data_IF_000384760559
#
_entry.id   IF_000384760559
#
_cell.length_a   1.000
_cell.length_b   1.000
_cell.length_c   1.000
_cell.angle_alpha   90.00
_cell.angle_beta   90.00
_cell.angle_gamma   90.00
#
_symmetry.space_group_name_H-M   'P 1'
#
loop_
_entity.id
_entity.type
_entity.pdbx_description
1 polymer ?
#
# COMPACT_ATOMS: atom_id res chain seq x y z
N UNK A 1 17.65 5.12 -12.70
CA UNK A 1 17.11 5.37 -14.25
C UNK A 1 17.92 4.89 -15.05
N UNK A 2 19.37 5.23 -15.35
CA UNK A 2 19.81 4.81 -16.63
C UNK A 2 20.12 3.49 -16.93
N UNK A 3 20.09 2.73 -15.83
CA UNK A 3 20.33 1.02 -16.42
C UNK A 3 18.98 0.58 -17.07
N UNK A 4 17.91 0.75 -16.79
CA UNK A 4 16.57 0.24 -17.60
C UNK A 4 16.32 0.39 -18.77
N UNK A 5 16.57 2.14 -18.94
CA UNK A 5 16.55 2.54 -20.04
C UNK A 5 17.57 2.54 -21.14
N UNK A 6 18.33 1.78 -20.38
CA UNK A 6 20.30 1.98 -21.51
C UNK A 6 19.94 0.42 -21.87
N UNK A 7 19.29 -1.08 -20.94
CA UNK A 7 18.77 -2.10 -20.96
C UNK A 7 17.75 -1.64 -22.67
N UNK A 8 16.86 -0.64 -22.87
CA UNK A 8 16.13 -0.79 -23.62
C UNK A 8 14.53 -1.44 -22.85
N UNK A 9 14.54 -1.76 -21.72
CA UNK A 9 13.08 -2.34 -21.08
C UNK A 9 12.29 -1.05 -20.49
N UNK A 10 12.82 0.01 -20.45
CA UNK A 10 11.43 0.64 -20.67
C UNK A 10 11.65 2.37 -20.97
N UNK A 11 11.08 2.84 -22.01
CA UNK A 11 10.90 3.84 -22.49
C UNK A 11 9.74 5.27 -21.95
N UNK A 12 10.39 6.22 -22.11
CA UNK A 12 9.43 7.74 -22.00
C UNK A 12 8.04 7.32 -22.81
N UNK A 13 6.55 6.93 -21.93
CA UNK A 13 5.34 6.64 -22.72
C UNK A 13 4.89 5.47 -21.73
N UNK A 14 5.69 4.44 -21.90
CA UNK A 14 5.70 3.53 -21.27
C UNK A 14 5.11 3.60 -19.93
N UNK A 15 4.21 2.39 -19.51
CA UNK A 15 3.25 2.07 -17.75
C UNK A 15 4.63 1.70 -17.07
N UNK A 16 4.68 2.28 -16.14
CA UNK A 16 6.09 1.61 -15.15
C UNK A 16 6.00 0.08 -14.75
N UNK A 17 6.87 -0.35 -14.55
CA UNK A 17 7.25 -1.72 -14.28
C UNK A 17 6.87 -2.05 -12.96
N UNK A 18 5.49 -3.06 -13.05
CA UNK A 18 4.93 -4.12 -11.78
C UNK A 18 6.07 -4.94 -10.72
N UNK A 19 6.62 -4.41 -10.16
CA UNK A 19 7.33 -5.29 -8.64
C UNK A 19 6.41 -5.69 -8.13
N UNK A 20 6.00 -7.34 -7.99
CA UNK A 20 4.57 -7.86 -7.50
C UNK A 20 6.32 -8.28 -6.76
N UNK A 21 5.49 -8.12 -5.00
CA UNK A 21 6.06 -8.70 -4.12
C UNK A 21 5.30 -9.57 -2.90
N UNK A 22 6.19 -10.50 -1.94
CA UNK A 22 5.09 -11.44 -1.18
C UNK A 22 5.57 -10.51 0.51
N UNK A 23 4.49 -11.00 1.60
CA UNK A 23 4.63 -10.42 2.91
C UNK A 23 5.51 -10.48 3.69
N UNK A 24 6.54 -11.63 3.17
CA UNK A 24 8.20 -11.35 3.60
C UNK A 24 8.87 -9.92 3.05
N UNK A 25 8.54 -8.79 2.33
CA UNK A 25 9.41 -8.11 1.68
C UNK A 25 8.56 -6.86 2.60
N UNK A 26 9.15 -5.90 2.81
CA UNK A 26 8.92 -4.21 3.69
C UNK A 26 8.95 -3.72 2.13
N UNK A 27 7.40 -4.01 1.82
CA UNK A 27 6.80 -3.18 0.68
C UNK A 27 7.19 -1.38 0.54
N UNK A 28 6.56 -0.52 1.73
CA UNK A 28 6.83 0.65 1.92
C UNK A 28 8.41 0.95 1.38
N UNK A 29 9.17 0.21 1.66
CA UNK A 29 10.83 0.18 1.74
C UNK A 29 11.08 0.04 0.43
N UNK A 30 10.64 -0.86 -0.51
CA UNK A 30 11.08 -0.92 -1.66
C UNK A 30 10.40 -0.04 -2.54
N UNK A 31 9.26 1.07 -2.14
CA UNK A 31 8.82 1.74 -2.79
C UNK A 31 9.96 3.05 -2.86
N UNK A 32 10.66 3.42 -1.70
CA UNK A 32 11.38 4.64 -1.18
C UNK A 32 12.64 4.55 -1.72
N UNK A 33 13.25 2.57 -2.00
CA UNK A 33 14.64 2.71 -2.61
C UNK A 33 14.36 2.53 -4.03
N UNK A 34 13.02 2.48 -4.54
CA UNK A 34 12.85 2.70 -6.19
C UNK A 34 12.07 3.83 -6.43
N UNK A 35 11.55 4.70 -5.77
CA UNK A 35 10.73 6.31 -6.00
C UNK A 35 11.56 6.81 -7.10
N UNK A 36 12.84 6.73 -7.55
CA UNK A 36 13.41 7.47 -8.63
C UNK A 36 13.55 6.45 -9.96
N UNK A 37 12.70 5.46 -10.26
CA UNK A 37 12.68 4.83 -11.51
C UNK A 37 11.47 4.36 -11.68
N UNK A 38 11.11 3.87 -12.83
CA UNK A 38 9.60 3.86 -13.33
C UNK A 38 9.09 2.41 -12.94
N UNK A 39 8.59 2.50 -11.60
CA UNK A 39 8.08 1.21 -11.07
C UNK A 39 7.28 1.40 -10.05
N UNK A 40 5.95 0.31 -10.44
CA UNK A 40 5.10 0.46 -9.25
C UNK A 40 5.53 -0.38 -8.10
N UNK A 41 5.71 -0.28 -7.01
CA UNK A 41 5.45 -2.32 -6.19
C UNK A 41 4.09 -2.14 -5.48
N UNK A 42 3.74 -3.48 -5.87
CA UNK A 42 3.02 -4.60 -5.64
C UNK A 42 2.90 -5.77 -4.91
N UNK A 43 2.58 -5.38 -2.98
CA UNK A 43 3.18 -6.68 -2.18
C UNK A 43 1.81 -6.91 -1.35
N UNK A 44 2.20 -8.29 -1.38
CA UNK A 44 1.00 -9.16 -0.14
C UNK A 44 1.51 -8.13 1.53
N UNK A 45 0.27 -7.71 2.20
CA UNK A 45 0.50 -6.83 3.02
C UNK A 45 0.06 -8.29 4.31
N UNK A 46 0.50 -8.64 5.83
CA UNK A 46 0.36 -9.18 6.34
C UNK A 46 -0.85 -8.80 7.07
N UNK A 47 -2.17 -9.23 7.31
CA UNK A 47 -2.97 -9.28 7.86
C UNK A 47 -2.94 -8.48 9.52
N UNK A 48 -2.10 -8.31 10.08
CA UNK A 48 -1.64 -7.46 11.54
C UNK A 48 -1.41 -6.53 10.99
N UNK A 49 -1.49 -5.76 10.28
CA UNK A 49 -1.27 -4.77 10.04
C UNK A 49 -2.08 -3.44 10.55
N UNK A 50 -1.52 -1.91 11.14
CA UNK A 50 -1.74 -0.74 10.77
C UNK A 50 -1.00 0.16 10.10
N UNK A 51 -2.09 0.91 9.18
CA UNK A 51 -1.60 2.20 8.37
C UNK A 51 -2.03 3.09 9.30
N UNK A 52 -1.88 4.76 8.19
CA UNK A 52 -2.38 5.76 8.85
C UNK A 52 -2.57 6.56 7.63
N UNK A 53 -4.38 7.36 7.75
CA UNK A 53 -4.19 7.97 6.95
C UNK A 53 -3.00 9.44 7.47
N UNK A 54 -3.31 10.18 5.92
CA UNK A 54 -2.90 11.73 6.16
C UNK A 54 -3.53 12.44 6.54
N UNK A 55 -3.24 13.61 7.87
CA UNK A 55 -3.43 14.14 8.25
C UNK A 55 -4.18 15.41 7.18
N UNK A 56 -6.15 15.39 7.70
CA UNK A 56 -6.33 16.50 7.88
C UNK A 56 -5.89 18.26 7.31
N UNK A 57 -6.49 18.71 6.31
CA UNK A 57 -6.22 20.05 6.27
C UNK A 57 -6.20 21.18 7.45
N UNK A 58 -5.35 21.58 8.09
CA UNK A 58 -5.41 22.48 9.25
C UNK A 58 -6.92 23.81 9.06
N UNK A 59 -7.84 23.32 10.11
CA UNK A 59 -8.39 25.13 10.32
C UNK A 59 -7.53 25.82 10.72
N UNK A 60 -7.86 27.58 9.96
CA UNK A 60 -7.45 28.50 10.20
C UNK A 60 -7.39 28.84 11.97
N UNK A 61 -6.16 29.43 12.57
CA UNK A 61 -6.38 29.67 14.05
C UNK A 61 -5.70 28.91 14.81
N UNK A 62 -5.48 27.26 14.34
CA UNK A 62 -5.03 26.40 15.29
C UNK A 62 -3.60 26.42 15.69
N UNK A 63 -3.22 26.91 16.85
CA UNK A 63 -1.53 26.90 17.16
C UNK A 63 -0.64 25.38 17.52
N UNK A 64 -1.68 24.46 17.89
CA UNK A 64 -0.99 22.92 17.62
C UNK A 64 -0.30 22.27 16.73
N UNK A 65 0.82 22.06 17.40
CA UNK A 65 1.95 21.27 16.46
C UNK A 65 0.94 20.29 15.34
N UNK A 66 2.24 19.73 14.28
CA UNK A 66 1.36 19.39 13.08
C UNK A 66 0.93 17.89 13.59
N UNK A 67 0.10 17.25 13.57
CA UNK A 67 -0.22 16.02 13.50
C UNK A 67 0.76 15.44 12.18
N UNK A 68 1.56 14.33 12.39
CA UNK A 68 1.89 13.90 10.85
C UNK A 68 1.09 12.72 10.07
N UNK A 69 0.26 12.08 11.29
CA UNK A 69 -0.15 10.95 11.04
C UNK A 69 -1.91 10.93 11.60
N UNK A 70 -2.77 10.68 10.62
CA UNK A 70 -3.91 11.08 10.94
C UNK A 70 -4.79 9.90 11.59
N UNK A 71 -5.92 8.93 11.48
CA UNK A 71 -6.41 8.13 12.38
C UNK A 71 -6.27 6.92 11.62
N UNK A 72 -6.17 6.09 12.41
CA UNK A 72 -6.02 4.15 12.15
C UNK A 72 -6.59 3.52 11.07
N UNK A 73 -5.42 3.01 10.04
CA UNK A 73 -6.60 1.80 9.10
C UNK A 73 -6.15 0.57 9.79
N UNK A 74 -6.49 0.02 10.74
CA UNK A 74 -6.58 -1.41 11.21
C UNK A 74 -6.70 -2.86 10.65
N UNK A 75 -6.05 -3.73 9.63
CA UNK A 75 -6.48 -4.77 8.82
C UNK A 75 -7.68 -6.06 9.53
N UNK A 76 -6.95 -5.88 10.89
CA UNK A 76 -7.95 -6.83 11.72
C UNK A 76 -9.44 -6.00 12.40
N UNK A 77 -9.79 -4.84 12.14
CA UNK A 77 -10.64 -3.51 12.47
C UNK A 77 -11.17 -2.96 11.71
N UNK A 78 -12.48 -3.74 11.14
CA UNK A 78 -12.86 -3.20 9.76
C UNK A 78 -14.01 -1.77 10.14
N UNK A 79 -14.27 -1.37 11.54
CA UNK A 79 -14.52 -0.16 12.30
C UNK A 79 -13.71 1.34 11.20
N UNK A 80 -12.23 0.53 11.34
CA UNK A 80 -11.63 2.24 11.09
C UNK A 80 -11.18 1.91 9.48
N UNK A 81 -11.83 1.64 8.58
CA UNK A 81 -11.45 1.11 7.06
C UNK A 81 -12.58 2.37 6.69
N UNK A 82 -13.61 2.85 7.32
CA UNK A 82 -14.51 3.90 6.51
C UNK A 82 -14.75 3.37 5.00
N UNK A 83 -15.41 4.38 4.05
CA UNK A 83 -15.66 4.16 3.00
C UNK A 83 -14.72 3.46 1.72
N UNK A 84 -14.62 2.73 1.18
CA UNK A 84 -13.34 2.66 -0.29
C UNK A 84 -13.45 3.22 -1.17
N UNK A 85 -12.29 3.84 -1.34
CA UNK A 85 -12.23 4.72 -2.37
C UNK A 85 -12.40 4.26 -3.74
N UNK A 86 -12.18 3.40 -3.98
CA UNK A 86 -12.70 2.03 -5.45
C UNK A 86 -13.40 0.98 -4.35
N UNK A 87 -14.25 0.31 -5.55
CA UNK A 87 -14.52 -0.52 -5.10
C UNK A 87 -14.83 -1.56 -6.55
N UNK A 88 -14.62 -2.78 -6.91
CA UNK A 88 -15.14 -3.18 -7.91
C UNK A 88 -15.70 -5.09 -7.99
N UNK A 89 -16.46 -5.53 -7.92
CA UNK A 89 -16.82 -6.80 -8.35
C UNK A 89 -16.74 -7.27 -9.26
N UNK A 90 -16.22 -8.79 -9.40
CA UNK A 90 -16.06 -9.09 -10.99
C UNK A 90 -16.14 -10.71 -10.78
N UNK A 91 -17.05 -11.52 -11.78
CA UNK A 91 -17.42 -12.75 -11.48
C UNK A 91 -15.44 -13.84 -12.23
N UNK A 92 -15.42 -14.52 -11.60
CA UNK A 92 -13.90 -15.36 -11.77
C UNK A 92 -13.99 -16.86 -12.58
N UNK A 93 -13.77 -17.19 -13.27
CA UNK A 93 -14.31 -18.76 -13.09
C UNK A 93 -12.98 -19.43 -12.35
N UNK A 94 -12.22 -19.32 -11.65
CA UNK A 94 -11.88 -20.14 -10.41
C UNK A 94 -11.73 -19.88 -9.51
N UNK A 95 -12.39 -18.57 -9.13
CA UNK A 95 -12.55 -18.12 -7.73
C UNK A 95 -14.27 -18.11 -7.68
N UNK A 96 -14.67 -18.00 -8.18
CA UNK A 96 -15.95 -17.06 -7.99
C UNK A 96 -16.37 -15.45 -8.31
N UNK A 97 -17.19 -14.85 -7.59
CA UNK A 97 -17.07 -13.74 -6.91
C UNK A 97 -15.93 -13.29 -6.78
N UNK A 98 -15.27 -12.13 -7.35
CA UNK A 98 -14.02 -11.31 -6.41
C UNK A 98 -14.31 -9.94 -6.16
N UNK A 99 -14.52 -9.57 -5.18
CA UNK A 99 -13.92 -8.21 -4.47
C UNK A 99 -12.88 -7.59 -4.26
N UNK A 100 -12.70 -6.42 -5.01
CA UNK A 100 -11.43 -5.45 -4.81
C UNK A 100 -11.89 -4.24 -3.78
N UNK A 101 -11.21 -3.92 -2.96
CA UNK A 101 -11.93 -2.37 -2.54
C UNK A 101 -10.61 -2.26 -1.85
N UNK A 102 -10.04 -0.60 -2.35
CA UNK A 102 -8.72 -0.27 -2.45
C UNK A 102 -9.08 1.51 -1.51
N UNK A 103 -7.97 1.80 -0.54
CA UNK A 103 -7.92 2.65 0.24
C UNK A 103 -7.20 3.75 -0.06
N UNK A 104 -6.79 4.31 -0.94
CA UNK A 104 -5.76 5.64 -0.93
C UNK A 104 -5.43 6.24 0.25
N UNK A 105 -3.89 6.46 0.01
CA UNK A 105 -2.83 7.75 0.57
C UNK A 105 -3.00 7.16 1.92
N UNK A 106 -2.83 5.66 2.07
CA UNK A 106 -2.66 5.04 3.50
C UNK A 106 -0.90 5.15 3.60
N UNK A 107 -0.47 5.13 4.63
CA UNK A 107 1.18 5.30 4.99
C UNK A 107 1.52 4.31 6.06
N UNK A 108 2.46 3.11 6.73
CA UNK A 108 2.92 2.74 7.86
C UNK A 108 3.37 3.76 8.77
N UNK A 109 3.16 4.04 10.16
CA UNK A 109 3.78 4.53 10.57
C UNK A 109 5.53 3.97 11.04
N UNK A 110 6.08 4.35 10.14
CA UNK A 110 7.69 4.50 10.12
C UNK A 110 8.22 4.67 11.80
N UNK A 111 9.41 3.51 11.88
CA UNK A 111 10.25 3.70 13.17
C UNK A 111 11.49 3.58 12.88
N UNK A 112 12.64 4.39 13.88
CA UNK A 112 14.06 4.13 13.66
C UNK A 112 14.55 2.63 13.76
N UNK A 113 14.23 1.59 14.10
CA UNK A 113 14.63 0.48 14.92
C UNK A 113 14.75 -0.56 14.16
N UNK A 114 14.59 -0.92 12.74
CA UNK A 114 14.55 -1.40 12.02
C UNK A 114 15.40 -0.78 10.70
N UNK A 115 15.94 -1.95 9.79
CA UNK A 115 16.53 -0.81 8.51
C UNK A 115 16.38 0.35 7.56
N UNK A 116 15.12 0.90 8.08
CA UNK A 116 14.63 2.51 7.58
C UNK A 116 16.10 3.74 8.21
N UNK A 117 16.60 3.42 7.37
CA UNK A 117 17.45 4.96 6.80
C UNK A 117 17.90 5.89 8.16
N UNK A 118 19.01 5.17 8.65
CA UNK A 118 19.80 5.60 9.63
C UNK A 118 20.18 6.80 9.53
N UNK A 119 20.16 7.63 8.30
CA UNK A 119 20.95 9.16 7.84
C UNK A 119 19.57 9.85 7.73
N UNK A 120 17.64 9.22 7.93
CA UNK A 120 17.27 10.73 7.70
C UNK A 120 16.94 10.71 9.07
N UNK A 121 17.29 12.04 9.14
CA UNK A 121 16.98 13.12 10.37
C UNK A 121 14.93 13.47 10.61
N UNK A 122 14.58 12.94 9.47
CA UNK A 122 12.55 13.11 9.53
C UNK A 122 12.27 11.34 9.03
N UNK A 123 11.86 10.95 9.70
CA UNK A 123 11.46 9.35 8.65
C UNK A 123 10.75 9.74 7.72
N UNK A 124 10.35 9.81 6.64
CA UNK A 124 9.69 10.11 5.68
C UNK A 124 8.09 9.10 5.71
N UNK A 125 7.21 9.98 4.62
CA UNK A 125 5.71 9.48 4.79
C UNK A 125 5.80 8.87 3.07
N UNK A 126 5.45 7.69 3.22
CA UNK A 126 5.69 7.03 2.13
C UNK A 126 3.59 6.60 1.55
N UNK A 127 3.45 7.16 0.94
CA UNK A 127 1.73 6.85 0.98
C UNK A 127 1.83 6.07 -0.31
N UNK A 128 0.31 5.32 -0.07
CA UNK A 128 0.25 4.38 -1.35
C UNK A 128 -1.17 3.30 -1.17
N UNK A 129 -1.78 2.80 -2.03
CA UNK A 129 -3.17 2.45 -1.95
C UNK A 129 -2.67 0.54 -1.28
N UNK A 130 -3.76 0.87 -0.58
CA UNK A 130 -4.06 -0.38 -0.05
C UNK A 130 -5.20 -1.49 -0.64
N UNK A 131 -5.16 -2.44 -0.93
CA UNK A 131 -6.63 -3.22 -1.57
C UNK A 131 -7.02 -4.02 -0.56
N UNK A 132 -8.27 -4.29 -0.67
CA UNK A 132 -8.31 -5.96 0.15
C UNK A 132 -8.73 -6.31 -1.20
N UNK A 133 -8.90 -7.90 -1.37
CA UNK A 133 -9.01 -8.79 -2.23
C UNK A 133 -9.72 -10.30 -0.92
N UNK A 134 -11.05 -10.03 -1.74
CA UNK A 134 -11.98 -11.34 -1.25
C UNK A 134 -12.44 -11.99 -2.47
N UNK A 135 -12.96 -12.92 -2.11
CA UNK A 135 -13.07 -14.16 -3.14
C UNK A 135 -14.06 -15.14 -2.95
N UNK A 136 -15.15 -15.78 -3.48
CA UNK A 136 -16.35 -16.91 -2.84
C UNK A 136 -15.79 -18.22 -2.23
N UNK A 137 -14.51 -18.41 -3.21
CA UNK A 137 -13.73 -19.80 -2.86
C UNK A 137 -12.48 -20.16 -3.59
N UNK A 138 -11.85 -21.34 -3.34
CA UNK A 138 -10.48 -20.89 -3.55
C UNK A 138 -10.78 -22.56 -4.22
N UNK A 139 -9.88 -22.91 -5.62
CA UNK A 139 -9.43 -24.42 -6.24
C UNK A 139 -9.70 -24.46 -5.48
N UNK A 140 -8.57 -24.67 -4.33
CA UNK A 140 -7.92 -25.87 -3.07
C UNK A 140 -9.23 -26.24 -2.21
N UNK A 141 -10.38 -25.47 -2.04
CA UNK A 141 -11.35 -26.22 -1.41
C UNK A 141 -10.83 -25.71 0.10
N UNK A 142 -9.58 -24.80 0.06
CA UNK A 142 -9.52 -24.33 1.27
C UNK A 142 -10.56 -22.89 1.75
N UNK A 143 -11.18 -22.70 2.80
CA UNK A 143 -11.67 -21.44 2.90
C UNK A 143 -10.53 -19.93 2.55
N UNK A 144 -11.20 -18.72 1.73
CA UNK A 144 -11.03 -18.21 1.48
C UNK A 144 -10.37 -16.87 2.68
N UNK A 145 -9.19 -16.59 2.83
CA UNK A 145 -8.91 -15.16 3.60
C UNK A 145 -8.91 -14.42 3.44
N UNK A 146 -8.75 -13.13 2.80
CA UNK A 146 -8.99 -12.01 2.64
C UNK A 146 -7.48 -11.63 2.57
N UNK A 147 -7.08 -11.50 1.35
CA UNK A 147 -5.57 -10.65 0.64
C UNK A 147 -5.54 -9.04 0.70
N UNK A 148 -4.71 -9.05 1.69
CA UNK A 148 -4.26 -7.05 1.82
C UNK A 148 -3.25 -7.46 0.66
N UNK A 149 -3.03 -5.82 -0.12
CA UNK A 149 -2.03 -5.43 -1.11
C UNK A 149 -1.42 -4.11 -0.89
#
# INVERSE_FOLDING_TARGET
MGRLVAAGQWQPGDLEILVAADAGYDAPRLAFLLRDLPVQVLARMRSDRALRRAVPPRQAGTVRRARRHGDEFVFGDPATWGEPDTATIADTRLYGTAWARAWDRLHPRLTHRSAWIDSAKVLPVIEGTVIRLEVDHLPSGATPKPVWL
#
